data_IF_834787915670
#
_entry.id   IF_834787915670
#
_cell.length_a   1.000
_cell.length_b   1.000
_cell.length_c   1.000
_cell.angle_alpha   90.00
_cell.angle_beta   90.00
_cell.angle_gamma   90.00
#
_symmetry.space_group_name_H-M   'P 1'
#
loop_
_entity.id
_entity.type
_entity.pdbx_description
1 polymer ?
#
# COMPACT_ATOMS: atom_id res chain seq x y z
N UNK A 1 -6.31 8.74 -28.29
CA UNK A 1 -5.62 8.82 -26.65
C UNK A 1 -4.95 10.07 -26.39
N UNK A 2 -5.31 10.74 -25.47
CA UNK A 2 -3.81 11.84 -25.01
C UNK A 2 -2.74 11.01 -24.35
N UNK A 3 -1.83 11.71 -24.43
CA UNK A 3 -0.63 11.57 -24.29
C UNK A 3 -0.79 11.33 -23.08
N UNK A 4 -1.36 11.93 -21.65
CA UNK A 4 -1.17 12.02 -20.24
C UNK A 4 -1.91 10.72 -20.37
N UNK A 5 -2.90 9.93 -20.77
CA UNK A 5 -3.30 8.61 -20.57
C UNK A 5 -2.26 7.57 -20.87
N UNK A 6 -1.55 7.60 -21.41
CA UNK A 6 -0.49 6.47 -21.97
C UNK A 6 0.63 6.84 -20.81
N UNK A 7 1.15 7.88 -20.55
CA UNK A 7 2.01 7.90 -19.27
C UNK A 7 1.35 7.59 -18.60
N UNK A 8 0.28 8.10 -17.78
CA UNK A 8 -0.47 7.41 -16.33
C UNK A 8 -0.18 5.88 -16.93
N UNK A 9 -0.58 4.87 -17.58
CA UNK A 9 -1.07 3.57 -18.15
C UNK A 9 0.76 3.11 -17.79
N UNK A 10 1.81 3.27 -18.09
CA UNK A 10 2.98 3.05 -18.04
C UNK A 10 3.70 3.23 -16.51
N UNK A 11 3.12 4.27 -15.99
CA UNK A 11 3.35 4.49 -14.22
C UNK A 11 2.36 3.46 -13.48
N UNK A 12 1.59 3.47 -13.96
CA UNK A 12 0.58 2.41 -12.77
C UNK A 12 1.57 0.95 -12.54
N UNK A 13 1.22 0.79 -11.08
CA UNK A 13 1.57 -0.75 -10.79
C UNK A 13 0.61 -1.57 -11.51
N UNK A 14 1.10 -3.36 -12.38
CA UNK A 14 0.46 -3.88 -12.67
C UNK A 14 0.73 -5.42 -11.89
N UNK A 15 0.03 -6.44 -12.43
CA UNK A 15 0.42 -7.86 -12.04
C UNK A 15 1.81 -8.69 -12.12
N UNK A 16 2.13 -7.92 -13.60
CA UNK A 16 3.19 -8.11 -13.99
C UNK A 16 4.83 -7.44 -13.69
N UNK A 17 4.26 -6.19 -13.37
CA UNK A 17 5.75 -5.46 -12.74
C UNK A 17 5.64 -5.45 -11.19
N UNK A 18 4.45 -5.56 -10.61
CA UNK A 18 4.89 -5.39 -9.07
C UNK A 18 5.12 -3.75 -8.95
N UNK A 19 5.03 -3.64 -7.39
CA UNK A 19 5.13 -2.24 -7.30
C UNK A 19 6.67 -1.84 -7.18
N UNK A 20 6.86 -0.60 -7.16
CA UNK A 20 8.48 -0.29 -7.72
C UNK A 20 8.91 -0.30 -6.31
N UNK A 21 9.81 -0.88 -6.02
CA UNK A 21 10.84 -0.99 -4.54
C UNK A 21 10.96 0.58 -3.87
N UNK A 22 11.34 0.18 -2.27
CA UNK A 22 11.53 1.28 -1.70
C UNK A 22 12.58 2.15 -2.24
N UNK A 23 13.19 3.30 -2.77
CA UNK A 23 14.07 4.05 -2.73
C UNK A 23 15.22 4.53 -1.58
N UNK A 24 14.35 4.93 -0.11
CA UNK A 24 15.03 5.42 1.08
C UNK A 24 14.24 4.42 1.83
N UNK A 25 15.45 3.86 2.54
CA UNK A 25 14.67 3.01 3.65
C UNK A 25 14.46 3.47 4.86
N UNK A 26 14.86 4.88 4.65
CA UNK A 26 14.49 5.25 6.19
C UNK A 26 13.09 5.97 6.27
N UNK A 27 12.80 6.55 5.14
CA UNK A 27 11.00 6.66 5.20
C UNK A 27 10.24 5.85 4.01
N UNK A 28 10.57 4.60 3.77
CA UNK A 28 9.47 4.15 2.80
C UNK A 28 9.64 2.15 3.57
N UNK A 29 8.83 1.00 3.04
CA UNK A 29 8.45 0.31 4.06
C UNK A 29 8.07 -0.92 2.89
N UNK A 30 8.53 -1.31 2.18
CA UNK A 30 7.92 -2.71 1.05
C UNK A 30 7.88 -3.66 2.05
N UNK A 31 7.02 -5.04 1.42
CA UNK A 31 6.44 -5.89 2.10
C UNK A 31 6.01 -6.92 1.19
N UNK A 32 6.60 -8.20 1.05
CA UNK A 32 5.76 -9.17 0.25
C UNK A 32 5.46 -10.70 0.47
N UNK A 33 4.45 -11.16 0.72
CA UNK A 33 4.49 -12.95 1.07
C UNK A 33 3.12 -13.05 -0.27
N UNK A 34 3.43 -14.68 0.08
CA UNK A 34 2.29 -15.71 -0.19
C UNK A 34 1.59 -15.94 0.16
N UNK A 35 -0.08 -16.14 -0.56
CA UNK A 35 -1.25 -16.51 0.51
C UNK A 35 -2.00 -17.64 -0.37
N UNK A 36 -2.28 -17.94 0.36
CA UNK A 36 -3.04 -19.64 0.30
C UNK A 36 -4.22 -18.95 -0.91
N UNK A 37 -5.27 -18.30 0.06
CA UNK A 37 -6.06 -17.28 -0.52
C UNK A 37 -5.76 -16.28 -0.48
N UNK A 38 -5.32 -15.97 -1.66
CA UNK A 38 -4.56 -14.09 -2.08
C UNK A 38 -5.93 -13.25 -1.87
N UNK A 39 -6.78 -13.94 -2.67
CA UNK A 39 -7.92 -12.66 -3.20
C UNK A 39 -8.72 -12.55 -2.18
N UNK A 40 -9.06 -13.57 -0.98
CA UNK A 40 -9.91 -13.33 0.50
C UNK A 40 -8.90 -12.30 1.01
N UNK A 41 -7.70 -12.40 0.96
CA UNK A 41 -5.89 -12.00 1.83
C UNK A 41 -6.42 -10.36 0.97
N UNK A 42 -6.04 -10.15 0.03
CA UNK A 42 -6.34 -8.82 -0.31
C UNK A 42 -7.97 -8.00 -0.52
N UNK A 43 -8.90 -8.51 -0.19
CA UNK A 43 -10.28 -8.23 0.42
C UNK A 43 -9.73 -7.36 1.68
N UNK A 44 -9.71 -8.61 3.03
CA UNK A 44 -9.73 -7.89 3.70
C UNK A 44 -8.29 -6.76 4.27
N UNK A 45 -7.30 -7.14 3.77
CA UNK A 45 -6.10 -5.95 3.85
C UNK A 45 -7.07 -4.64 3.08
N UNK A 46 -7.16 -4.81 2.18
CA UNK A 46 -8.30 -3.73 1.75
C UNK A 46 -9.40 -2.86 2.90
N UNK A 47 -10.11 -3.79 3.32
CA UNK A 47 -11.03 -3.55 4.18
C UNK A 47 -10.01 -2.92 5.56
N UNK A 48 -9.17 -3.62 6.06
CA UNK A 48 -8.31 -2.48 7.01
C UNK A 48 -7.87 -1.28 6.60
N UNK A 49 -7.04 -1.61 5.27
CA UNK A 49 -6.47 -0.25 5.36
C UNK A 49 -7.74 0.79 4.92
N UNK A 50 -8.86 0.84 4.49
CA UNK A 50 -9.71 1.90 4.47
C UNK A 50 -10.26 1.98 5.76
N UNK A 51 -10.25 1.63 6.63
CA UNK A 51 -10.39 1.83 8.05
C UNK A 51 -9.22 3.18 8.69
N UNK A 52 -8.44 3.11 8.20
CA UNK A 52 -7.08 3.74 8.97
C UNK A 52 -7.36 4.97 8.67
N UNK A 53 -7.56 5.52 9.96
CA UNK A 53 -7.94 7.46 10.54
C UNK A 53 -7.16 8.12 9.76
N UNK A 54 -7.58 9.40 8.45
CA UNK A 54 -7.06 10.03 7.83
C UNK A 54 -6.67 9.74 6.79
N UNK A 55 -7.33 8.32 6.01
CA UNK A 55 -7.10 8.06 4.64
C UNK A 55 -7.69 8.13 3.73
N UNK A 56 -7.37 8.74 2.53
CA UNK A 56 -7.82 9.18 1.58
C UNK A 56 -7.72 7.90 0.62
N UNK A 57 -8.94 7.47 0.06
CA UNK A 57 -8.84 6.07 -1.03
C UNK A 57 -8.63 7.22 -2.61
N UNK A 58 -7.26 6.17 -3.38
CA UNK A 58 -7.17 7.22 -4.45
C UNK A 58 -7.07 6.03 -5.76
N UNK A 59 -7.23 5.16 -5.61
CA UNK A 59 -7.09 4.14 -6.49
C UNK A 59 -7.94 2.54 -5.38
N UNK A 60 -8.80 2.30 -5.94
CA UNK A 60 -9.24 0.91 -5.75
C UNK A 60 -10.11 -0.14 -6.96
N UNK A 61 -9.44 -1.16 -7.34
CA UNK A 61 -9.62 -2.44 -8.05
C UNK A 61 -9.53 -3.66 -7.52
N UNK A 62 -9.86 -4.67 -7.81
CA UNK A 62 -9.66 -6.55 -8.22
C UNK A 62 -8.38 -6.88 -7.44
N UNK A 63 -7.09 -5.53 -8.04
CA UNK A 63 -5.66 -6.07 -7.62
C UNK A 63 -4.87 -4.98 -6.89
N UNK A 64 -5.41 -4.10 -6.95
CA UNK A 64 -4.60 -3.02 -6.58
C UNK A 64 -5.47 -1.90 -6.08
N UNK A 65 -4.96 -1.23 -4.48
CA UNK A 65 -5.53 -0.82 -3.90
C UNK A 65 -4.41 0.73 -3.31
N UNK A 66 -4.37 2.10 -2.88
CA UNK A 66 -3.77 3.00 -3.00
C UNK A 66 -4.89 4.19 -2.41
N UNK A 67 -4.46 4.43 -1.03
CA UNK A 67 -4.58 5.47 -0.32
C UNK A 67 -3.41 6.42 -0.02
N UNK A 68 -3.68 7.83 0.64
CA UNK A 68 -3.31 8.72 0.99
C UNK A 68 -3.30 8.85 2.71
N UNK A 69 -1.96 8.19 3.44
CA UNK A 69 -2.72 8.36 4.83
C UNK A 69 -1.66 9.55 5.19
N UNK A 70 -2.96 10.05 6.48
CA UNK A 70 -2.28 11.39 7.06
C UNK A 70 -1.50 11.27 8.47
N UNK A 71 -0.43 11.87 9.01
CA UNK A 71 0.07 11.84 10.47
C UNK A 71 -1.01 12.75 11.33
N UNK A 72 -1.12 12.34 12.66
CA UNK A 72 -2.30 12.78 13.27
C UNK A 72 -1.65 14.70 13.43
N UNK A 73 -0.63 15.11 13.73
CA UNK A 73 0.01 16.31 14.14
C UNK A 73 0.58 17.37 12.90
N UNK A 74 1.15 16.58 12.40
CA UNK A 74 1.57 17.16 10.74
C UNK A 74 0.95 16.83 9.88
N UNK A 75 0.50 16.29 9.65
CA UNK A 75 -0.68 15.23 8.45
C UNK A 75 0.05 15.72 7.06
N UNK A 76 1.56 14.67 7.59
CA UNK A 76 2.36 14.73 6.18
C UNK A 76 1.77 13.63 5.80
N UNK A 77 1.94 13.45 4.05
CA UNK A 77 0.72 12.49 3.51
C UNK A 77 2.02 11.00 3.18
N UNK A 78 1.84 9.96 3.43
CA UNK A 78 1.90 8.81 3.07
C UNK A 78 1.30 7.66 2.19
N UNK A 79 1.79 7.42 1.34
CA UNK A 79 1.35 7.01 -0.03
C UNK A 79 0.89 5.09 0.68
N UNK A 80 0.30 4.44 1.04
CA UNK A 80 0.01 3.32 1.02
C UNK A 80 -0.70 2.86 0.05
N UNK A 81 0.44 1.82 -0.70
CA UNK A 81 -0.31 0.59 -1.88
C UNK A 81 -0.08 -1.03 -1.32
N UNK A 82 -1.06 -1.22 -1.91
CA UNK A 82 -1.54 -3.26 -1.57
C UNK A 82 -1.75 -3.63 -3.04
N UNK A 83 -0.82 -4.30 -3.83
CA UNK A 83 -1.15 -5.18 -5.53
C UNK A 83 -1.40 -6.49 -4.80
N UNK A 84 -2.12 -7.30 -5.69
CA UNK A 84 -2.51 -8.59 -5.54
C UNK A 84 -1.31 -8.60 -6.82
N UNK A 85 -0.45 -9.81 -6.72
CA UNK A 85 0.36 -10.45 -7.74
C UNK A 85 0.53 -11.58 -8.01
N UNK A 86 -0.58 -12.49 -8.58
CA UNK A 86 -0.65 -14.03 -8.48
C UNK A 86 -0.84 -14.52 -7.21
N UNK A 87 0.15 -15.08 -6.30
CA UNK A 87 -0.23 -15.77 -5.26
C UNK A 87 -0.03 -15.05 -4.34
N UNK A 88 1.18 -13.65 -4.76
CA UNK A 88 1.48 -13.13 -3.90
C UNK A 88 0.62 -11.65 -2.90
N UNK A 89 1.05 -10.36 -1.87
CA UNK A 89 0.91 -9.53 -2.15
C UNK A 89 1.58 -9.15 -1.33
N UNK A 90 1.60 -7.95 -2.73
CA UNK A 90 2.26 -6.65 -1.70
C UNK A 90 2.05 -5.55 -0.95
N UNK A 91 2.69 -5.18 0.12
CA UNK A 91 2.66 -3.58 0.32
C UNK A 91 3.44 -2.79 0.69
N UNK A 92 3.02 -1.67 0.44
CA UNK A 92 4.22 -0.69 0.38
C UNK A 92 3.39 1.06 1.03
N UNK A 93 4.41 1.33 1.58
CA UNK A 93 4.54 2.10 2.72
C UNK A 93 5.29 3.66 2.90
N UNK A 94 5.31 4.42 1.97
CA UNK A 94 6.26 5.84 1.68
C UNK A 94 5.60 6.81 1.97
N UNK A 95 6.87 7.78 2.53
CA UNK A 95 6.14 9.22 2.58
C UNK A 95 6.80 9.84 1.56
N UNK A 96 5.99 10.83 1.41
CA UNK A 96 6.03 11.74 -0.24
C UNK A 96 7.03 12.45 0.66
N UNK A 97 7.63 13.44 1.06
CA UNK A 97 8.77 14.12 2.05
C UNK A 97 9.70 13.39 2.15
N UNK A 98 10.93 14.13 2.25
CA UNK A 98 11.84 13.54 2.32
C UNK A 98 12.68 13.54 3.69
N UNK A 99 13.60 12.77 4.70
CA UNK A 99 13.85 12.53 5.48
C UNK A 99 13.46 11.24 6.14
N UNK A 100 13.92 11.27 7.48
CA UNK A 100 13.14 9.82 7.84
C UNK A 100 11.66 9.86 8.86
N UNK A 101 10.94 9.16 8.74
CA UNK A 101 9.67 8.74 9.24
C UNK A 101 9.45 8.59 10.68
N UNK A 102 10.33 8.39 11.36
CA UNK A 102 10.94 7.45 12.75
C UNK A 102 9.86 6.63 12.79
N UNK A 103 9.66 5.63 12.07
CA UNK A 103 9.08 4.10 11.78
C UNK A 103 7.82 4.52 11.96
N UNK A 104 6.97 5.70 11.56
CA UNK A 104 5.32 5.26 10.97
C UNK A 104 5.21 4.87 9.71
N UNK A 105 5.79 4.45 8.47
CA UNK A 105 5.66 3.18 7.95
C UNK A 105 5.60 1.90 8.28
N UNK A 106 6.74 2.05 8.92
CA UNK A 106 6.72 0.16 9.54
C UNK A 106 6.00 0.06 10.36
N UNK A 107 5.44 0.72 11.04
CA UNK A 107 4.42 0.60 12.24
C UNK A 107 2.80 0.38 11.45
N UNK A 108 2.65 1.35 10.64
CA UNK A 108 1.76 0.96 9.34
C UNK A 108 1.49 -0.12 9.26
N UNK A 109 2.55 -0.54 8.39
CA UNK A 109 2.27 -2.13 7.36
C UNK A 109 2.24 -3.23 8.59
N UNK A 110 2.73 -2.89 9.98
CA UNK A 110 2.77 -4.24 11.07
C UNK A 110 1.40 -4.10 11.12
N UNK A 111 0.83 -3.04 11.47
CA UNK A 111 -0.64 -2.88 12.08
C UNK A 111 -1.38 -3.57 11.19
N UNK A 112 -1.74 -3.39 9.47
CA UNK A 112 -2.11 -3.99 8.89
C UNK A 112 -1.95 -5.35 9.23
N UNK A 113 -0.93 -5.81 9.20
CA UNK A 113 -0.42 -7.32 9.36
C UNK A 113 -1.02 -8.07 10.22
N UNK A 114 -0.91 -7.15 11.37
CA UNK A 114 -1.39 -7.66 12.83
C UNK A 114 -3.30 -7.73 12.96
N UNK A 115 -3.75 -7.02 12.27
CA UNK A 115 -4.99 -7.23 12.26
C UNK A 115 -5.45 -8.22 11.05
N UNK A 116 -4.70 -8.31 10.15
CA UNK A 116 -5.33 -9.29 9.44
C UNK A 116 -5.14 -10.60 9.69
N UNK A 117 -4.12 -10.51 10.55
CA UNK A 117 -3.59 -12.30 11.51
C UNK A 117 -5.26 -12.24 12.50
N UNK A 118 -5.25 -11.27 12.70
CA UNK A 118 -6.44 -11.25 14.14
C UNK A 118 -8.30 -11.75 13.30
N UNK A 119 -8.03 -11.54 11.86
CA UNK A 119 -9.31 -11.62 11.63
C UNK A 119 -9.22 -13.29 10.71
N UNK A 120 -8.40 -14.32 10.79
CA UNK A 120 -7.81 -15.29 10.56
C UNK A 120 -7.64 -16.32 11.69
N UNK A 121 -7.91 -15.54 12.57
CA UNK A 121 -7.63 -16.35 13.87
C UNK A 121 -8.84 -16.95 14.45
#
# INVERSE_FOLDING_TARGET
MSWSICERIENMPSPESGLKPCLNPLNCVFFQKEFENVDKTFEQLVAIAQKIPRTKVLENNQSYWKGVCRSMVFRFPDDLEILKIGKKIQIKSASRYGGGDLGVNGTRVGRLLTNLEKLNN
#
